data_IF_403184485756
#
_entry.id   IF_403184485756
#
_cell.length_a   1.000
_cell.length_b   1.000
_cell.length_c   1.000
_cell.angle_alpha   90.00
_cell.angle_beta   90.00
_cell.angle_gamma   90.00
#
_symmetry.space_group_name_H-M   'P 1'
#
loop_
_entity.id
_entity.type
_entity.pdbx_description
1 polymer ?
#
# COMPACT_ATOMS: atom_id res chain seq x y z
N UNK A 1 4.43 12.34 18.31
CA UNK A 1 3.58 10.97 18.00
C UNK A 1 4.30 10.02 16.68
N UNK A 2 3.72 9.02 17.38
CA UNK A 2 4.74 7.29 17.15
C UNK A 2 3.89 7.06 15.90
N UNK A 3 4.44 6.39 14.89
CA UNK A 3 3.86 5.35 13.61
C UNK A 3 3.55 4.28 14.59
N UNK A 4 2.62 3.15 13.80
CA UNK A 4 3.12 1.68 14.13
C UNK A 4 2.10 1.54 13.02
N UNK A 5 3.59 0.63 11.74
CA UNK A 5 3.43 0.12 10.63
C UNK A 5 3.07 -1.46 10.65
N UNK A 6 2.16 -2.17 10.63
CA UNK A 6 2.33 -3.61 10.25
C UNK A 6 2.26 -3.82 8.54
N UNK A 7 3.06 -4.63 8.37
CA UNK A 7 3.84 -5.16 7.34
C UNK A 7 3.99 -6.44 7.39
N UNK A 8 3.50 -7.79 8.16
CA UNK A 8 3.40 -8.73 8.29
C UNK A 8 3.12 -9.97 7.08
N UNK A 9 2.39 -9.05 6.41
CA UNK A 9 1.79 -10.06 5.81
C UNK A 9 2.36 -10.48 4.18
N UNK A 10 1.63 -11.79 4.02
CA UNK A 10 2.67 -12.45 3.25
C UNK A 10 2.45 -12.04 1.55
N UNK A 11 1.10 -11.08 1.35
CA UNK A 11 1.18 -10.94 0.05
C UNK A 11 0.51 -11.79 -0.72
N UNK A 12 0.02 -12.86 -0.92
CA UNK A 12 -0.07 -13.93 -1.39
C UNK A 12 -1.09 -13.73 -3.04
N UNK A 13 -1.77 -13.00 -3.13
CA UNK A 13 -2.75 -12.02 -4.37
C UNK A 13 -1.54 -11.53 -5.11
N UNK A 14 -0.48 -10.99 -4.44
CA UNK A 14 0.72 -10.69 -5.85
C UNK A 14 1.24 -11.26 -6.14
N UNK A 15 1.72 -12.71 -5.89
CA UNK A 15 2.33 -13.78 -6.39
C UNK A 15 1.94 -13.43 -8.30
N UNK A 16 3.14 -13.74 -8.76
CA UNK A 16 4.36 -14.11 -8.02
C UNK A 16 5.55 -13.32 -7.51
N UNK A 17 5.44 -11.78 -7.69
CA UNK A 17 6.36 -10.90 -7.54
C UNK A 17 6.27 -11.16 -5.91
N UNK A 18 5.57 -11.30 -5.31
CA UNK A 18 6.25 -11.51 -3.25
C UNK A 18 6.78 -12.84 -3.40
N UNK A 19 7.09 -13.82 -4.51
CA UNK A 19 7.82 -14.89 -3.87
C UNK A 19 9.13 -14.31 -3.26
N UNK A 20 10.04 -13.39 -3.59
CA UNK A 20 11.28 -12.97 -3.47
C UNK A 20 11.47 -11.72 -2.92
N UNK A 21 10.27 -10.91 -2.75
CA UNK A 21 10.07 -9.97 -2.00
C UNK A 21 8.97 -9.70 -1.32
N UNK A 22 8.82 -9.04 0.02
CA UNK A 22 7.46 -8.83 1.49
C UNK A 22 6.62 -7.90 0.08
N UNK A 23 5.25 -8.15 0.55
CA UNK A 23 4.65 -6.78 -0.66
C UNK A 23 5.00 -5.66 -0.53
N UNK A 24 5.13 -4.90 0.90
CA UNK A 24 5.53 -3.75 1.12
C UNK A 24 6.20 -3.31 0.10
N UNK A 25 7.54 -3.78 0.05
CA UNK A 25 8.86 -3.55 -0.96
C UNK A 25 8.81 -3.18 -2.38
N UNK A 26 7.08 -4.30 -2.96
CA UNK A 26 6.81 -4.07 -4.45
C UNK A 26 6.99 -2.66 -4.40
N UNK A 27 7.87 -2.42 -5.99
CA UNK A 27 8.03 -0.83 -6.52
C UNK A 27 6.88 -0.57 -7.14
N UNK A 28 6.40 0.78 -6.95
CA UNK A 28 5.19 1.65 -7.24
C UNK A 28 5.59 2.98 -7.81
N UNK A 29 5.46 3.25 -9.17
CA UNK A 29 5.73 5.15 -9.37
C UNK A 29 7.64 5.25 -9.07
N UNK A 30 8.04 4.34 -9.06
CA UNK A 30 9.64 4.19 -8.97
C UNK A 30 10.11 3.86 -7.33
N UNK A 31 9.01 3.83 -6.67
CA UNK A 31 9.42 3.98 -5.30
C UNK A 31 8.62 2.72 -4.64
N UNK A 32 9.29 1.50 -2.98
CA UNK A 32 8.51 1.07 -3.12
C UNK A 32 7.25 1.35 -1.96
N UNK A 33 6.20 0.66 -2.14
CA UNK A 33 5.27 0.68 -1.55
C UNK A 33 5.21 1.67 -0.01
N UNK A 34 6.36 0.91 0.99
CA UNK A 34 6.54 1.42 2.11
C UNK A 34 7.01 2.69 1.98
N UNK A 35 8.14 2.45 1.09
CA UNK A 35 8.68 4.46 1.22
C UNK A 35 7.67 5.58 0.27
N UNK A 36 6.56 5.03 0.25
CA UNK A 36 5.66 6.44 0.00
C UNK A 36 5.02 6.30 1.33
N UNK A 37 4.51 5.59 2.01
CA UNK A 37 4.14 5.42 3.18
C UNK A 37 4.95 6.46 4.82
N UNK A 38 6.47 5.77 4.33
CA UNK A 38 7.63 6.75 5.18
C UNK A 38 7.73 8.01 4.83
N UNK A 39 7.46 8.55 3.50
CA UNK A 39 7.51 9.76 2.77
C UNK A 39 6.60 10.77 3.38
N UNK A 40 5.47 10.21 3.42
CA UNK A 40 4.13 10.91 3.76
C UNK A 40 3.86 10.95 5.23
N UNK A 41 4.73 10.16 6.43
CA UNK A 41 4.65 10.59 7.53
C UNK A 41 5.97 11.38 8.10
N UNK A 42 7.05 11.49 7.65
CA UNK A 42 8.09 12.23 7.15
C UNK A 42 7.72 13.62 7.10
N UNK A 43 6.75 14.25 6.01
CA UNK A 43 6.29 15.04 5.65
C UNK A 43 5.18 15.49 6.80
N UNK A 44 5.06 15.07 7.97
CA UNK A 44 3.77 14.99 8.88
C UNK A 44 4.85 14.95 10.11
N UNK A 45 6.30 15.14 10.18
CA UNK A 45 7.31 15.34 10.97
C UNK A 45 7.15 14.40 12.47
N UNK A 46 6.73 13.37 11.76
CA UNK A 46 6.37 11.59 12.43
C UNK A 46 8.17 11.51 12.46
N UNK A 47 8.72 11.42 13.46
CA UNK A 47 10.58 10.88 13.39
C UNK A 47 10.81 9.28 13.84
N UNK A 48 9.74 8.92 14.57
CA UNK A 48 9.77 7.39 15.19
C UNK A 48 8.65 6.92 14.91
N UNK A 49 8.84 5.41 14.47
CA UNK A 49 8.11 4.55 14.09
C UNK A 49 8.34 2.77 14.55
N UNK A 50 7.28 1.96 14.94
CA UNK A 50 7.56 0.87 15.31
C UNK A 50 6.80 -0.04 13.53
N UNK A 51 7.88 -0.96 13.23
CA UNK A 51 7.18 -1.53 11.86
C UNK A 51 7.19 -3.36 12.54
N UNK A 52 6.11 -4.07 12.53
CA UNK A 52 6.00 -4.99 12.72
C UNK A 52 5.78 -6.01 11.18
N UNK A 53 7.04 -6.69 11.43
CA UNK A 53 7.15 -7.20 10.25
C UNK A 53 7.02 -8.67 10.58
N UNK A 54 7.11 -9.73 9.74
CA UNK A 54 7.01 -11.07 9.29
C UNK A 54 7.58 -11.41 8.10
N UNK A 55 6.99 -12.51 6.91
CA UNK A 55 7.61 -12.67 6.14
C UNK A 55 8.62 -12.26 5.68
N UNK A 56 10.05 -12.25 5.16
CA UNK A 56 11.05 -11.72 5.11
C UNK A 56 11.41 -10.06 5.50
N UNK A 57 10.96 -9.91 6.60
CA UNK A 57 10.58 -8.81 7.96
C UNK A 57 13.01 -8.22 7.05
N UNK A 58 13.80 -9.18 7.44
CA UNK A 58 14.58 -8.47 7.36
C UNK A 58 14.95 -7.70 5.71
N UNK A 59 14.62 -8.02 4.91
CA UNK A 59 14.85 -7.07 3.83
C UNK A 59 13.57 -5.91 3.76
N UNK A 60 12.59 -5.76 4.71
CA UNK A 60 12.21 -4.52 5.22
C UNK A 60 12.71 -3.67 6.18
N UNK A 61 13.74 -4.23 7.13
CA UNK A 61 14.53 -3.45 8.15
C UNK A 61 15.24 -2.96 7.40
N UNK A 62 16.53 -3.88 6.21
CA UNK A 62 17.80 -3.42 5.28
C UNK A 62 16.75 -2.07 4.84
N UNK A 63 16.15 -2.09 4.46
CA UNK A 63 15.23 -0.85 3.39
C UNK A 63 15.37 0.21 3.70
N UNK A 64 14.65 -0.23 5.07
CA UNK A 64 14.23 1.17 5.89
C UNK A 64 15.78 1.73 6.75
N UNK A 65 16.10 0.64 7.16
CA UNK A 65 17.58 1.49 7.73
C UNK A 65 18.23 2.23 6.79
N UNK A 66 18.75 1.54 5.67
CA UNK A 66 19.10 1.83 3.96
C UNK A 66 18.58 3.28 3.72
N UNK A 67 17.34 3.82 3.79
CA UNK A 67 16.99 4.80 3.08
C UNK A 67 16.34 5.43 3.76
N UNK A 68 16.15 5.70 4.88
CA UNK A 68 15.49 6.82 5.87
C UNK A 68 16.20 6.66 7.38
N UNK A 69 16.58 8.20 7.82
CA UNK A 69 16.90 8.54 9.15
C UNK A 69 15.70 8.55 10.40
N UNK A 70 15.35 7.23 10.37
CA UNK A 70 13.73 7.40 10.90
C UNK A 70 14.57 6.97 12.23
N UNK A 71 14.17 6.98 13.38
CA UNK A 71 14.12 6.28 14.72
C UNK A 71 12.95 5.45 14.77
N UNK A 72 13.23 3.65 14.28
CA UNK A 72 12.22 2.29 14.07
C UNK A 72 12.50 1.71 14.68
N UNK A 73 11.79 0.73 15.72
CA UNK A 73 11.83 -0.34 16.41
C UNK A 73 11.36 -1.16 15.10
N UNK A 74 11.87 -2.21 15.26
CA UNK A 74 11.33 -3.62 14.77
C UNK A 74 10.85 -4.68 15.35
N UNK A 75 9.75 -5.34 15.26
CA UNK A 75 9.00 -6.05 16.09
C UNK A 75 8.22 -7.52 14.98
N UNK A 76 9.08 -8.52 15.29
CA UNK A 76 8.17 -10.26 14.53
C UNK A 76 6.83 -10.20 14.95
N UNK A 77 5.91 -10.50 13.98
CA UNK A 77 4.42 -10.91 14.23
C UNK A 77 4.89 -12.52 13.84
N UNK A 78 5.17 -13.39 14.55
CA UNK A 78 5.28 -14.94 14.48
C UNK A 78 4.80 -15.65 13.89
N UNK A 79 3.13 -15.49 14.38
CA UNK A 79 2.21 -16.13 13.84
C UNK A 79 1.19 -15.12 13.03
N UNK A 80 0.55 -15.21 12.40
CA UNK A 80 -0.27 -14.96 11.41
C UNK A 80 -2.09 -14.64 11.68
N UNK A 81 -2.22 -13.93 12.93
CA UNK A 81 -3.33 -14.08 13.89
C UNK A 81 -4.44 -13.20 13.72
N UNK A 82 -3.90 -12.78 12.98
CA UNK A 82 -4.28 -11.57 12.47
C UNK A 82 -4.36 -9.86 12.84
N UNK A 83 -4.82 -9.00 12.60
CA UNK A 83 -3.94 -7.42 12.49
C UNK A 83 -4.35 -6.54 13.94
N UNK A 84 -5.11 -7.73 14.88
CA UNK A 84 -5.06 -7.22 16.35
C UNK A 84 -4.01 -7.67 16.87
N UNK A 85 -4.17 -8.88 16.90
CA UNK A 85 -2.07 -9.53 17.04
C UNK A 85 -1.20 -9.16 16.81
N UNK A 86 -1.22 -8.61 15.68
CA UNK A 86 0.01 -7.78 14.85
C UNK A 86 -0.02 -6.57 15.88
N UNK A 87 -0.90 -5.68 16.04
CA UNK A 87 -0.83 -4.42 16.62
C UNK A 87 -0.03 -5.26 18.60
N UNK A 88 -1.03 -6.15 18.95
CA UNK A 88 -0.74 -6.43 20.23
C UNK A 88 0.89 -7.09 19.94
N UNK A 89 1.26 -7.67 19.37
CA UNK A 89 3.00 -8.19 19.53
C UNK A 89 3.61 -6.72 19.63
N UNK A 90 3.35 -5.79 19.09
CA UNK A 90 3.85 -3.88 19.23
C UNK A 90 3.50 -3.29 20.36
N UNK A 91 2.49 -3.73 21.39
CA UNK A 91 2.04 -3.54 22.41
C UNK A 91 3.19 -2.60 23.07
N UNK A 92 4.21 -2.75 23.77
CA UNK A 92 5.36 -2.00 24.48
C UNK A 92 5.70 -0.47 23.87
N UNK A 93 5.01 -0.13 22.52
CA UNK A 93 5.22 0.91 21.35
C UNK A 93 3.58 1.61 21.88
N UNK A 94 2.87 1.04 22.50
CA UNK A 94 1.64 1.81 23.05
C UNK A 94 1.52 2.58 24.55
N UNK A 95 2.52 3.42 24.52
CA UNK A 95 2.63 4.17 25.72
C UNK A 95 1.80 5.46 25.82
N UNK A 96 2.19 6.42 26.36
CA UNK A 96 1.23 8.07 26.36
C UNK A 96 1.32 9.01 25.23
N UNK A 97 2.45 9.08 24.90
CA UNK A 97 2.73 9.38 22.96
C UNK A 97 1.36 9.03 22.58
N UNK A 98 0.55 9.86 21.92
CA UNK A 98 -0.69 9.71 20.84
C UNK A 98 0.82 8.60 19.64
N UNK A 99 -0.11 7.60 18.80
CA UNK A 99 -0.13 6.76 17.72
C UNK A 99 -0.66 6.82 16.74
N UNK A 100 -0.14 6.90 15.63
CA UNK A 100 -0.79 6.75 13.97
C UNK A 100 -0.48 5.18 13.69
N UNK A 101 -1.62 4.39 13.52
CA UNK A 101 -1.48 3.06 13.18
C UNK A 101 -1.85 3.27 11.58
N UNK A 102 -0.99 2.84 10.26
CA UNK A 102 -0.59 3.00 9.58
C UNK A 102 -0.89 1.60 8.52
N UNK A 103 -1.36 1.11 7.76
CA UNK A 103 -1.30 -0.31 6.98
C UNK A 103 -0.40 -0.07 6.25
N UNK A 104 0.69 -0.70 6.27
CA UNK A 104 1.74 -0.96 5.32
C UNK A 104 1.46 -1.29 3.99
N UNK A 105 0.06 -1.75 3.67
CA UNK A 105 -0.12 -2.31 2.01
C UNK A 105 -1.28 -1.20 1.31
N UNK A 106 -1.13 0.19 1.61
CA UNK A 106 -1.44 0.73 1.35
C UNK A 106 -1.32 2.61 1.03
N UNK A 107 -1.80 3.11 -0.15
CA UNK A 107 -1.20 4.56 -0.36
C UNK A 107 -2.27 5.23 -0.52
N UNK A 108 -2.31 6.59 0.88
CA UNK A 108 -3.19 7.17 1.07
C UNK A 108 -3.15 8.60 0.41
N UNK A 109 -4.26 9.11 0.29
CA UNK A 109 -4.38 10.51 -0.47
C UNK A 109 -5.38 11.30 0.91
N UNK A 110 -4.67 11.87 2.02
CA UNK A 110 -5.20 12.43 2.81
C UNK A 110 -4.40 13.83 3.70
N UNK A 111 -4.43 14.55 4.06
CA UNK A 111 -4.24 15.50 5.15
C UNK A 111 -3.90 15.11 6.18
N UNK A 112 -2.82 14.37 6.74
CA UNK A 112 -2.95 13.84 8.36
C UNK A 112 -2.56 14.98 9.28
N UNK A 113 -2.34 16.56 8.62
CA UNK A 113 -2.28 17.31 9.77
C UNK A 113 -3.47 17.78 10.56
N UNK A 114 -4.29 17.29 10.02
CA UNK A 114 -5.81 17.68 11.08
C UNK A 114 -5.74 16.70 11.97
N UNK A 115 -5.13 15.26 12.17
CA UNK A 115 -4.79 15.04 13.07
C UNK A 115 -3.53 14.95 14.16
N UNK A 116 -2.84 16.45 13.92
CA UNK A 116 -1.94 17.06 15.25
C UNK A 116 -3.00 18.03 16.08
N UNK A 117 -3.78 18.00 15.95
CA UNK A 117 -4.62 18.85 16.94
C UNK A 117 -6.39 17.92 17.65
N UNK A 118 -6.07 16.82 17.20
CA UNK A 118 -7.16 16.35 17.32
C UNK A 118 -7.29 15.59 18.71
N UNK A 119 -8.15 16.07 19.33
CA UNK A 119 -8.39 15.79 21.25
C UNK A 119 -8.87 14.64 20.94
N UNK A 120 -9.60 14.05 19.96
CA UNK A 120 -9.98 12.13 20.39
C UNK A 120 -9.61 11.73 19.62
N UNK A 121 -9.39 10.15 19.85
CA UNK A 121 -9.04 9.16 18.44
C UNK A 121 -9.80 8.97 17.66
N UNK A 122 -9.31 9.10 16.46
CA UNK A 122 -9.88 9.18 15.09
C UNK A 122 -9.46 7.85 14.37
N UNK A 123 -10.66 7.50 12.95
CA UNK A 123 -10.53 6.20 11.74
C UNK A 123 -10.84 7.48 10.58
N UNK A 124 -9.80 7.30 9.90
CA UNK A 124 -9.62 7.27 8.57
C UNK A 124 -10.72 6.33 7.76
N UNK A 125 -11.59 6.92 7.26
CA UNK A 125 -12.99 6.14 6.99
C UNK A 125 -13.53 6.84 5.13
N UNK A 126 -13.87 5.88 3.91
CA UNK A 126 -14.42 6.30 3.03
C UNK A 126 -15.97 5.83 3.00
N UNK A 127 -16.61 6.10 1.79
CA UNK A 127 -18.14 5.74 1.56
C UNK A 127 -17.69 4.20 0.21
N UNK A 128 -17.96 3.41 0.39
CA UNK A 128 -18.05 2.44 -0.83
C UNK A 128 -19.85 1.94 -0.90
N UNK A 129 -19.62 1.41 -2.11
CA UNK A 129 -20.41 0.69 -2.52
C UNK A 129 -20.99 -0.76 -1.61
N UNK A 130 -19.75 -1.66 -1.36
CA UNK A 130 -19.86 -3.08 -1.36
C UNK A 130 -19.21 -2.85 0.29
N UNK A 131 -19.63 -2.63 1.42
CA UNK A 131 -18.56 -2.65 2.53
C UNK A 131 -17.95 -3.83 3.02
N UNK A 132 -19.10 -5.17 2.79
CA UNK A 132 -18.81 -6.63 3.24
C UNK A 132 -17.29 -7.10 3.59
N UNK A 133 -16.51 -6.22 2.42
CA UNK A 133 -15.15 -7.08 2.81
C UNK A 133 -14.18 -5.91 3.87
N UNK A 134 -14.90 -5.07 4.49
CA UNK A 134 -14.40 -4.32 5.53
C UNK A 134 -14.44 -3.79 6.99
N UNK A 135 -13.93 -3.95 7.35
CA UNK A 135 -14.59 -2.71 9.02
C UNK A 135 -15.08 -1.84 8.02
N UNK A 136 -16.52 -1.70 9.37
CA UNK A 136 -17.30 -0.39 9.19
C UNK A 136 -17.56 0.58 10.25
N UNK A 137 -17.56 1.44 10.40
CA UNK A 137 -18.37 2.39 11.44
C UNK A 137 -19.47 3.03 11.31
N UNK A 138 -20.03 3.13 12.00
CA UNK A 138 -21.95 2.91 12.69
C UNK A 138 -21.64 4.44 13.69
N UNK A 139 -22.19 5.66 13.34
CA UNK A 139 -21.80 7.38 13.84
C UNK A 139 -22.82 7.10 14.57
N UNK A 140 -23.20 8.40 15.92
CA UNK A 140 -24.18 8.72 16.18
C UNK A 140 -23.82 10.37 16.75
N UNK A 141 -24.00 10.67 15.56
CA UNK A 141 -23.83 12.21 15.37
C UNK A 141 -22.30 12.50 15.44
N UNK A 142 -21.53 13.06 16.14
CA UNK A 142 -19.90 13.58 15.78
C UNK A 142 -19.11 11.98 16.23
N UNK A 143 -19.76 11.19 16.89
CA UNK A 143 -18.73 10.31 17.15
C UNK A 143 -19.14 8.50 17.18
N UNK A 144 -18.11 8.09 16.66
CA UNK A 144 -18.30 6.68 16.42
C UNK A 144 -18.95 5.68 17.95
N UNK A 145 -20.70 5.35 17.53
CA UNK A 145 -21.20 4.17 18.21
C UNK A 145 -20.85 3.08 17.73
N UNK A 146 -20.58 2.41 16.92
CA UNK A 146 -20.32 1.17 16.98
C UNK A 146 -19.07 1.01 15.39
N UNK A 147 -18.43 0.00 15.78
CA UNK A 147 -17.67 -0.47 14.87
C UNK A 147 -18.07 -2.10 14.22
N UNK A 148 -17.78 -2.70 13.57
CA UNK A 148 -18.14 -4.33 12.85
C UNK A 148 -17.27 -4.53 11.85
N UNK A 149 -16.23 -5.35 11.81
CA UNK A 149 -15.28 -6.44 10.61
C UNK A 149 -16.63 -6.90 10.29
N UNK A 150 -16.18 -6.69 9.19
CA UNK A 150 -16.19 -7.53 7.31
C UNK A 150 -18.12 -8.30 7.72
N UNK A 151 -19.03 -7.12 7.82
CA UNK A 151 -20.36 -7.41 8.07
C UNK A 151 -21.04 -8.69 7.18
N UNK A 152 -21.41 -9.51 7.94
CA UNK A 152 -22.72 -10.23 6.68
C UNK A 152 -23.37 -9.52 6.08
N UNK A 153 -24.26 -8.76 6.12
CA UNK A 153 -25.16 -7.69 6.06
C UNK A 153 -24.84 -6.35 5.75
N UNK A 154 -24.83 -5.17 4.92
CA UNK A 154 -24.47 -3.61 5.19
C UNK A 154 -25.22 -3.29 6.08
N UNK A 155 -24.38 -2.94 7.41
CA UNK A 155 -25.08 -1.86 8.64
C UNK A 155 -24.69 -0.33 8.48
N UNK A 156 -23.51 -0.49 7.45
CA UNK A 156 -22.99 0.81 7.44
C UNK A 156 -22.09 1.14 6.02
N UNK A 157 -22.22 1.96 5.40
CA UNK A 157 -21.07 1.82 3.79
C UNK A 157 -20.15 2.79 4.46
N UNK A 158 -19.31 3.30 5.25
CA UNK A 158 -18.65 3.79 6.21
C UNK A 158 -17.16 3.30 6.42
N UNK A 159 -16.81 2.74 5.14
CA UNK A 159 -15.23 1.56 5.40
C UNK A 159 -13.98 2.55 6.08
N UNK A 160 -13.91 1.54 6.95
CA UNK A 160 -12.39 1.92 7.72
C UNK A 160 -12.02 1.44 6.51
N UNK A 161 -10.37 2.60 6.26
CA UNK A 161 -9.14 2.03 5.34
C UNK A 161 -8.10 2.06 5.95
N UNK A 162 -7.58 2.04 7.34
CA UNK A 162 -6.39 1.47 7.85
C UNK A 162 -5.73 2.56 8.16
N UNK A 163 -6.16 3.33 8.08
CA UNK A 163 -5.77 5.30 9.40
C UNK A 163 -6.62 5.08 10.72
N UNK A 164 -5.85 4.80 11.64
CA UNK A 164 -6.36 4.91 13.07
C UNK A 164 -5.37 5.83 14.18
N UNK A 165 -5.60 7.20 14.11
CA UNK A 165 -5.00 7.81 15.29
C UNK A 165 -5.25 7.51 16.75
N UNK A 166 -4.42 7.33 17.42
CA UNK A 166 -4.64 7.00 18.39
C UNK A 166 -4.74 8.09 19.98
N UNK A 167 -5.61 8.67 20.49
CA UNK A 167 -5.33 9.88 21.45
C UNK A 167 -4.42 8.78 22.65
N UNK A 168 -5.21 8.11 23.30
CA UNK A 168 -5.23 7.46 24.50
C UNK A 168 -4.42 5.74 23.74
N UNK A 169 -3.00 5.72 23.55
CA UNK A 169 -2.31 4.42 22.99
C UNK A 169 -2.37 3.19 24.32
N UNK A 170 -2.40 3.73 25.66
CA UNK A 170 -2.68 2.66 26.87
C UNK A 170 -3.92 1.98 26.84
N UNK A 171 -5.03 2.63 26.21
CA UNK A 171 -6.50 2.08 26.68
C UNK A 171 -6.44 1.07 25.18
N UNK A 172 -5.44 1.27 24.22
CA UNK A 172 -5.89 0.64 23.34
C UNK A 172 -4.70 -0.65 23.12
N UNK A 173 -3.95 -0.57 24.35
CA UNK A 173 -3.12 -1.80 24.79
C UNK A 173 -3.85 -2.56 25.37
N UNK A 174 -4.79 -2.39 26.92
CA UNK A 174 -5.63 -2.61 27.75
C UNK A 174 -6.47 -3.71 26.90
N UNK A 175 -7.13 -2.63 25.71
CA UNK A 175 -8.27 -3.15 24.87
C UNK A 175 -7.87 -4.75 24.03
N UNK A 176 -6.31 -4.50 23.72
CA UNK A 176 -5.93 -5.50 22.92
C UNK A 176 -5.61 -6.80 23.81
N UNK A 177 -5.20 -6.53 24.60
CA UNK A 177 -4.92 -7.50 26.10
C UNK A 177 -5.76 -8.30 26.30
N UNK A 178 -7.21 -7.65 26.59
CA UNK A 178 -8.57 -8.00 26.97
C UNK A 178 -8.88 -8.85 25.61
N UNK A 179 -8.93 -8.33 24.09
CA UNK A 179 -8.88 -9.28 22.98
C UNK A 179 -8.49 -10.04 23.56
N UNK A 180 -7.07 -10.85 23.56
CA UNK A 180 -6.27 -11.86 23.60
C UNK A 180 -7.09 -13.23 24.63
N UNK A 181 -6.82 -12.43 26.04
CA UNK A 181 -6.95 -13.17 27.11
C UNK A 181 -8.74 -13.85 27.18
N UNK A 182 -9.66 -13.12 26.47
CA UNK A 182 -10.83 -13.37 26.75
C UNK A 182 -11.03 -14.37 24.91
N UNK A 183 -10.14 -14.48 23.92
CA UNK A 183 -9.95 -15.09 22.66
C UNK A 183 -10.94 -14.76 21.53
N UNK A 184 -11.20 -13.51 21.98
CA UNK A 184 -12.42 -13.19 20.96
C UNK A 184 -11.56 -12.25 19.24
N UNK A 185 -12.32 -13.28 18.67
CA UNK A 185 -12.03 -13.72 16.95
C UNK A 185 -13.14 -13.31 16.08
N UNK A 186 -12.80 -12.69 14.97
CA UNK A 186 -13.83 -12.21 14.00
C UNK A 186 -13.26 -13.01 12.87
N UNK A 187 -13.74 -14.17 12.37
CA UNK A 187 -13.85 -14.50 11.01
C UNK A 187 -12.35 -15.65 11.34
N UNK A 188 -12.27 -15.73 12.51
CA UNK A 188 -10.82 -16.21 13.18
C UNK A 188 -9.71 -15.99 13.16
N UNK A 189 -10.02 -14.76 13.21
CA UNK A 189 -8.60 -13.70 13.19
C UNK A 189 -8.81 -12.94 14.79
N UNK A 190 -7.68 -11.98 15.39
CA UNK A 190 -7.94 -10.95 16.22
C UNK A 190 -7.90 -9.63 15.06
N UNK A 191 -9.42 -9.40 15.27
CA UNK A 191 -9.19 -8.08 14.00
C UNK A 191 -9.10 -6.49 15.12
N UNK A 192 -8.35 -5.98 14.99
CA UNK A 192 -7.90 -4.59 15.38
C UNK A 192 -9.49 -3.60 15.79
N UNK A 193 -10.04 -4.27 14.27
CA UNK A 193 -11.54 -3.34 14.76
C UNK A 193 -12.51 -3.79 16.01
N UNK A 194 -12.55 -5.14 16.58
CA UNK A 194 -12.78 -5.71 17.56
C UNK A 194 -12.13 -4.95 18.85
N UNK A 195 -10.93 -4.72 19.11
CA UNK A 195 -10.09 -4.29 19.72
C UNK A 195 -10.59 -2.49 20.40
N UNK A 196 -10.93 -2.13 19.08
CA UNK A 196 -11.44 -0.70 18.69
C UNK A 196 -12.92 -0.79 19.77
N UNK A 197 -14.08 -1.68 18.92
CA UNK A 197 -14.76 -1.36 19.76
C UNK A 197 -15.09 -1.48 21.04
N UNK A 198 -13.86 -2.21 21.88
CA UNK A 198 -13.78 -3.05 23.55
C UNK A 198 -13.66 -1.47 23.80
N UNK A 199 -12.77 -0.59 23.07
CA UNK A 199 -12.42 1.19 23.29
C UNK A 199 -13.54 1.61 23.76
N UNK A 200 -14.70 1.68 22.58
CA UNK A 200 -15.75 2.14 22.70
C UNK A 200 -16.49 2.33 23.60
N UNK A 201 -16.78 0.95 23.58
CA UNK A 201 -17.43 0.01 25.14
C UNK A 201 -17.45 0.36 26.03
N UNK A 202 -15.77 0.88 26.09
CA UNK A 202 -15.26 1.01 27.46
C UNK A 202 -15.35 2.75 27.38
N UNK A 203 -16.51 3.73 26.65
CA UNK A 203 -16.64 5.08 26.86
C UNK A 203 -15.31 5.61 25.92
N UNK A 204 -14.46 5.17 25.77
CA UNK A 204 -13.43 5.69 24.63
C UNK A 204 -14.52 6.81 23.59
N UNK A 205 -14.00 7.57 23.22
CA UNK A 205 -14.50 8.53 22.06
C UNK A 205 -13.67 9.09 20.86
N UNK A 206 -13.92 8.39 19.76
CA UNK A 206 -13.59 8.17 18.47
C UNK A 206 -14.66 9.02 17.61
N UNK A 207 -13.64 9.86 16.51
CA UNK A 207 -14.07 10.66 15.29
C UNK A 207 -13.79 9.71 13.89
N UNK A 208 -14.33 10.04 13.20
CA UNK A 208 -13.60 9.67 11.99
C UNK A 208 -13.26 10.97 11.01
N UNK A 209 -11.99 10.58 9.69
CA UNK A 209 -12.36 11.63 9.32
C UNK A 209 -11.95 10.89 7.50
N UNK A 210 -12.33 11.83 6.58
CA UNK A 210 -12.34 11.18 5.51
C UNK A 210 -11.40 11.04 4.43
N UNK A 211 -11.15 9.84 4.09
CA UNK A 211 -9.71 9.69 2.86
C UNK A 211 -10.29 10.05 1.90
N UNK A 212 -9.54 10.68 1.34
CA UNK A 212 -10.44 11.01 -0.62
C UNK A 212 -9.62 9.79 -1.22
N UNK A 213 -8.42 9.58 -1.17
CA UNK A 213 -7.80 8.53 -2.12
C UNK A 213 -7.31 7.50 -0.85
N UNK A 214 -8.03 5.91 -1.48
CA UNK A 214 -7.60 4.77 -0.78
C UNK A 214 -6.94 4.04 -2.27
N UNK A 215 -5.71 4.00 -1.76
CA UNK A 215 -5.06 2.63 -3.14
C UNK A 215 -4.86 1.59 -2.58
N UNK A 216 -5.37 0.32 -1.95
CA UNK A 216 -5.03 -1.38 -2.11
C UNK A 216 -4.20 -1.99 -2.87
N UNK A 217 -2.96 -1.82 -2.50
CA UNK A 217 -1.74 -2.37 -3.53
C UNK A 217 -1.41 -3.88 -3.07
N UNK A 218 -3.34 -4.49 -2.97
CA UNK A 218 -3.11 -5.68 -2.61
C UNK A 218 -3.01 -6.98 -4.15
N UNK A 219 -2.89 -6.45 -5.39
CA UNK A 219 -3.33 -7.10 -6.39
C UNK A 219 -2.42 -6.59 -7.66
N UNK A 220 -2.49 -6.76 -8.48
CA UNK A 220 -1.68 -6.75 -9.52
C UNK A 220 -2.15 -5.18 -10.33
N UNK A 221 -3.75 -5.12 -10.70
CA UNK A 221 -4.84 -4.84 -10.77
C UNK A 221 -4.94 -3.17 -9.95
N UNK A 222 -5.03 -3.39 -8.88
CA UNK A 222 -4.86 -1.97 -7.40
C UNK A 222 -3.40 -1.31 -7.87
N UNK A 223 -2.42 -2.28 -8.01
CA UNK A 223 -1.16 -1.73 -8.09
C UNK A 223 -1.06 -1.06 -9.48
N UNK A 224 -1.48 -1.33 -10.54
CA UNK A 224 -0.96 -0.10 -11.45
C UNK A 224 -2.14 0.82 -11.52
N UNK A 225 -3.46 0.86 -10.86
CA UNK A 225 -3.78 1.34 -10.08
C UNK A 225 -3.54 2.79 -9.49
N UNK A 226 -2.72 2.04 -8.43
CA UNK A 226 -1.92 3.05 -7.67
C UNK A 226 -0.65 3.50 -8.00
N UNK A 227 0.05 3.16 -9.16
CA UNK A 227 0.87 3.85 -10.19
C UNK A 227 -0.08 4.77 -10.85
N UNK A 228 -0.81 4.34 -11.38
CA UNK A 228 -1.29 6.06 -12.04
C UNK A 228 -1.60 7.05 -11.46
N UNK A 229 -1.76 6.88 -10.11
CA UNK A 229 -2.86 7.71 -9.26
C UNK A 229 -0.95 8.76 -9.18
N UNK A 230 0.01 8.04 -8.34
CA UNK A 230 1.52 8.49 -7.65
C UNK A 230 1.68 9.31 -8.92
N UNK A 231 2.09 8.39 -10.28
CA UNK A 231 2.62 9.78 -11.43
C UNK A 231 1.94 10.54 -11.44
N UNK A 232 0.57 10.48 -11.72
CA UNK A 232 0.35 12.01 -12.00
C UNK A 232 0.70 12.78 -10.88
N UNK A 233 0.77 12.88 -9.56
CA UNK A 233 1.14 13.65 -8.65
C UNK A 233 3.20 14.07 -9.09
N UNK A 234 3.88 13.71 -10.04
CA UNK A 234 5.58 13.39 -9.70
C UNK A 234 5.31 14.43 -11.35
N UNK A 235 6.58 15.55 -10.77
CA UNK A 235 6.85 15.75 -12.26
C UNK A 235 7.93 14.53 -13.14
N UNK A 236 7.88 15.23 -14.46
CA UNK A 236 8.47 13.97 -15.39
C UNK A 236 9.88 14.51 -15.04
N UNK A 237 10.61 13.16 -14.69
CA UNK A 237 12.10 13.44 -14.85
C UNK A 237 12.08 13.60 -16.99
N UNK A 238 13.58 13.80 -16.96
CA UNK A 238 13.77 14.36 -18.63
C UNK A 238 13.47 12.74 -19.73
N UNK A 239 13.25 13.40 -20.66
CA UNK A 239 13.02 12.13 -21.93
C UNK A 239 14.88 11.71 -22.17
N UNK A 240 14.88 9.92 -22.12
CA UNK A 240 15.57 9.32 -22.86
C UNK A 240 16.07 9.89 -24.03
N UNK A 241 17.26 9.86 -24.54
CA UNK A 241 17.84 10.25 -26.44
C UNK A 241 17.32 8.94 -27.26
N UNK A 242 16.47 9.50 -28.63
CA UNK A 242 15.59 8.45 -29.28
C UNK A 242 14.34 7.83 -29.15
N UNK A 243 13.87 8.34 -27.69
CA UNK A 243 12.77 7.70 -27.25
C UNK A 243 11.58 8.30 -27.28
N UNK A 244 10.32 8.29 -27.91
CA UNK A 244 8.92 8.93 -27.32
C UNK A 244 8.70 8.54 -25.95
N UNK A 245 8.45 9.58 -25.14
CA UNK A 245 7.56 9.64 -23.95
C UNK A 245 6.51 10.58 -24.26
N UNK A 246 5.36 9.82 -22.99
CA UNK A 246 3.91 10.19 -23.21
C UNK A 246 3.38 10.12 -21.67
N UNK A 247 3.60 11.37 -21.21
CA UNK A 247 3.67 11.29 -19.53
C UNK A 247 1.95 11.26 -19.20
N UNK A 248 1.97 10.45 -17.88
CA UNK A 248 3.01 10.86 -16.83
C UNK A 248 3.68 9.39 -16.70
N UNK A 249 4.85 9.55 -16.51
CA UNK A 249 5.89 8.35 -16.58
C UNK A 249 7.05 8.54 -15.31
N UNK A 250 7.21 7.32 -14.81
CA UNK A 250 8.85 7.19 -14.19
C UNK A 250 9.83 6.55 -15.13
N UNK A 251 11.06 7.06 -14.82
CA UNK A 251 11.90 6.56 -15.66
C UNK A 251 13.07 6.47 -14.76
N UNK A 252 13.46 5.38 -14.02
CA UNK A 252 14.93 5.59 -13.34
C UNK A 252 16.06 6.14 -13.49
N UNK A 253 17.66 7.28 -13.21
CA UNK A 253 17.77 7.58 -14.17
C UNK A 253 18.85 6.29 -14.29
N UNK A 254 19.16 5.38 -13.49
CA UNK A 254 20.03 4.19 -14.14
C UNK A 254 19.24 3.04 -15.09
N UNK A 255 18.18 3.48 -15.32
CA UNK A 255 17.57 2.65 -16.33
C UNK A 255 17.90 3.30 -17.61
N UNK A 256 18.26 1.68 -18.20
CA UNK A 256 18.62 1.87 -20.13
C UNK A 256 17.15 1.81 -20.99
N UNK A 257 16.61 2.97 -21.81
CA UNK A 257 15.26 2.96 -22.34
C UNK A 257 16.02 3.24 -23.52
N UNK A 258 16.25 2.34 -24.75
CA UNK A 258 16.42 2.94 -26.14
C UNK A 258 15.41 2.13 -27.53
N UNK A 259 14.88 3.28 -28.47
CA UNK A 259 14.04 2.80 -29.87
C UNK A 259 13.07 2.68 -28.69
N UNK A 260 12.35 3.36 -28.10
CA UNK A 260 11.16 2.74 -27.52
C UNK A 260 9.99 3.88 -27.24
N UNK A 261 8.97 3.38 -26.96
CA UNK A 261 7.74 4.51 -26.47
C UNK A 261 7.09 4.40 -25.35
N UNK A 262 7.13 5.23 -24.25
CA UNK A 262 6.94 5.09 -22.70
C UNK A 262 6.19 6.00 -22.32
N UNK A 263 4.65 5.09 -21.94
CA UNK A 263 3.98 6.16 -21.20
C UNK A 263 2.67 5.74 -22.66
N UNK A 264 1.56 6.39 -21.70
CA UNK A 264 1.22 7.13 -20.48
C UNK A 264 1.15 5.80 -19.65
N UNK A 265 1.61 6.44 -18.30
CA UNK A 265 1.34 5.81 -16.72
C UNK A 265 2.49 4.42 -16.71
N UNK A 266 3.59 4.35 -17.43
CA UNK A 266 4.53 4.19 -17.04
C UNK A 266 5.94 4.08 -15.99
N UNK A 267 6.15 2.85 -15.21
CA UNK A 267 7.32 3.34 -14.39
C UNK A 267 8.40 2.20 -15.19
N UNK A 268 9.55 2.55 -15.34
CA UNK A 268 10.71 2.07 -15.56
C UNK A 268 11.77 2.50 -14.12
N UNK A 269 11.76 1.10 -13.73
CA UNK A 269 12.84 0.84 -12.46
C UNK A 269 14.20 1.06 -12.71
N UNK A 270 14.40 0.82 -11.87
CA UNK A 270 16.12 1.06 -11.61
C UNK A 270 16.98 -0.10 -12.43
N UNK A 271 18.03 -0.34 -13.15
CA UNK A 271 18.56 -0.93 -13.37
C UNK A 271 17.95 -1.66 -14.89
N UNK A 272 16.45 -1.89 -14.97
CA UNK A 272 15.86 -1.98 -16.06
C UNK A 272 16.68 -1.41 -17.45
N UNK A 273 16.52 -2.50 -18.54
CA UNK A 273 16.37 -2.05 -19.81
C UNK A 273 15.07 -2.34 -20.96
N UNK A 274 15.06 -1.00 -21.45
CA UNK A 274 13.77 -1.57 -22.36
C UNK A 274 14.23 -1.00 -23.72
N UNK A 275 14.22 -1.93 -24.85
CA UNK A 275 14.57 -1.62 -26.22
C UNK A 275 13.58 -2.03 -26.88
N UNK A 276 13.11 -1.10 -27.90
CA UNK A 276 12.33 -1.72 -29.24
C UNK A 276 11.47 -2.00 -28.81
N UNK A 277 10.55 -1.33 -27.58
CA UNK A 277 9.07 -1.47 -27.34
C UNK A 277 8.39 -0.38 -27.03
N UNK A 278 7.23 -0.75 -26.98
CA UNK A 278 6.26 0.24 -26.61
C UNK A 278 5.77 0.07 -25.32
N UNK A 279 5.89 0.50 -24.28
CA UNK A 279 5.38 0.06 -22.59
C UNK A 279 4.40 1.51 -22.03
N UNK A 280 3.17 1.02 -22.04
CA UNK A 280 2.35 1.75 -21.23
C UNK A 280 1.18 1.36 -19.92
N UNK A 281 0.58 2.34 -19.42
CA UNK A 281 0.15 1.46 -18.32
C UNK A 281 1.24 0.36 -17.44
N UNK A 282 2.16 0.31 -17.35
CA UNK A 282 2.90 -0.79 -16.70
C UNK A 282 3.89 -0.55 -16.07
N UNK A 283 4.38 -1.40 -15.00
CA UNK A 283 5.56 -1.63 -14.47
C UNK A 283 6.65 -2.39 -14.73
N UNK A 284 7.86 -1.74 -14.94
CA UNK A 284 9.08 -2.63 -15.24
C UNK A 284 10.01 -2.87 -14.04
N UNK A 285 9.97 -3.74 -13.40
CA UNK A 285 10.37 -3.79 -11.93
C UNK A 285 12.41 -3.77 -12.55
N UNK A 286 12.79 -3.69 -10.92
CA UNK A 286 14.31 -3.28 -10.99
C UNK A 286 15.08 -4.42 -11.97
N UNK A 287 15.96 -4.21 -12.38
CA UNK A 287 16.99 -4.87 -13.97
C UNK A 287 16.03 -5.68 -14.60
N UNK A 288 14.68 -6.18 -14.74
CA UNK A 288 14.18 -6.33 -15.76
C UNK A 288 14.80 -6.20 -16.99
N UNK A 289 14.22 -6.62 -18.09
CA UNK A 289 14.85 -6.56 -19.44
C UNK A 289 13.45 -6.82 -20.01
N UNK A 290 13.31 -6.01 -21.23
CA UNK A 290 11.76 -6.08 -21.85
C UNK A 290 12.52 -5.24 -23.58
N UNK A 291 12.35 -6.67 -24.36
CA UNK A 291 12.80 -6.22 -25.46
C UNK A 291 11.44 -6.60 -27.17
N UNK A 292 11.99 -5.64 -28.08
CA UNK A 292 10.88 -5.89 -29.41
C UNK A 292 9.45 -6.43 -28.66
N UNK A 293 8.82 -5.73 -28.09
CA UNK A 293 7.02 -5.66 -27.31
C UNK A 293 6.63 -5.08 -27.24
N UNK A 294 5.11 -5.21 -27.14
CA UNK A 294 4.08 -4.19 -26.91
C UNK A 294 3.71 -4.85 -25.45
N UNK A 295 3.63 -4.21 -24.73
CA UNK A 295 3.13 -3.95 -23.41
C UNK A 295 1.87 -3.02 -22.93
N UNK A 296 0.61 -3.50 -22.57
CA UNK A 296 -0.01 -2.79 -22.12
C UNK A 296 -0.89 -3.49 -20.46
N UNK A 297 -0.69 -2.74 -19.46
CA UNK A 297 -1.62 -3.25 -18.26
C UNK A 297 -0.34 -4.46 -17.99
N UNK A 298 0.49 -4.31 -17.60
CA UNK A 298 1.59 -5.01 -17.38
C UNK A 298 2.62 -4.91 -16.04
N UNK A 299 2.67 -5.96 -15.45
CA UNK A 299 4.11 -6.00 -14.61
C UNK A 299 5.12 -6.70 -14.81
N UNK A 300 6.36 -6.45 -15.21
CA UNK A 300 7.05 -7.70 -15.33
C UNK A 300 7.90 -7.09 -14.27
N UNK A 301 8.27 -8.17 -13.78
CA UNK A 301 8.96 -8.58 -11.87
C UNK A 301 10.68 -8.35 -11.98
N UNK A 302 10.99 -8.17 -11.22
CA UNK A 302 12.47 -8.08 -11.07
C UNK A 302 13.43 -9.94 -11.77
N UNK A 303 14.70 -8.94 -12.08
CA UNK A 303 15.15 -10.05 -12.98
C UNK A 303 14.23 -10.90 -13.98
N UNK A 304 13.11 -10.42 -14.22
CA UNK A 304 12.62 -10.64 -15.19
C UNK A 304 13.08 -10.53 -16.84
N UNK A 305 13.07 -11.33 -17.35
CA UNK A 305 13.31 -11.20 -19.40
C UNK A 305 11.79 -11.54 -20.02
N UNK A 306 11.56 -10.64 -20.84
CA UNK A 306 10.29 -10.64 -22.00
C UNK A 306 10.96 -10.57 -23.21
N UNK A 307 11.33 -10.97 -24.10
CA UNK A 307 11.46 -10.45 -25.73
C UNK A 307 10.16 -11.09 -26.43
N UNK A 308 9.97 -10.12 -27.43
CA UNK A 308 8.88 -10.57 -28.55
C UNK A 308 9.42 -10.58 -29.65
N UNK A 309 8.46 -10.21 -30.86
CA UNK A 309 8.84 -10.76 -32.08
C UNK A 309 8.28 -9.41 -32.65
N UNK A 310 8.75 -8.80 -34.24
CA UNK A 310 8.06 -7.84 -34.60
C UNK A 310 7.48 -9.14 -36.21
N UNK A 311 6.49 -9.13 -36.80
CA UNK A 311 6.05 -9.64 -37.98
C UNK A 311 6.09 -8.63 -38.67
N UNK A 312 6.58 -9.43 -40.33
CA UNK A 312 6.40 -8.80 -41.46
C UNK A 312 5.13 -9.52 -42.01
N UNK A 313 4.63 -8.55 -42.57
CA UNK A 313 3.17 -8.91 -43.24
C UNK A 313 3.27 -8.33 -44.40
N UNK A 314 3.48 -8.56 -45.43
CA UNK A 314 2.46 -8.38 -46.89
C UNK A 314 1.49 -8.98 -47.65
N UNK A 315 -0.06 -7.49 -47.56
CA UNK A 315 -0.92 -7.77 -47.42
C UNK A 315 -0.92 -7.37 -48.77
N UNK A 316 -2.12 -7.64 -49.45
CA UNK A 316 -2.75 -7.30 -50.73
C UNK A 316 -4.22 -6.04 -50.85
N UNK A 317 -4.59 -5.20 -51.39
CA UNK A 317 -5.62 -4.73 -51.43
C UNK A 317 -7.16 -4.99 -50.88
N UNK A 318 -7.72 -4.70 -49.93
CA UNK A 318 -8.97 -5.11 -49.44
C UNK A 318 -8.90 -6.46 -48.94
N UNK A 319 -7.54 -6.94 -47.93
CA UNK A 319 -7.33 -8.03 -47.46
C UNK A 319 -7.60 -7.33 -46.04
N UNK A 320 -8.20 -8.48 -44.82
CA UNK A 320 -8.81 -8.44 -43.78
C UNK A 320 -7.64 -9.17 -42.84
N UNK A 321 -6.40 -8.93 -42.20
CA UNK A 321 -5.81 -9.96 -41.12
C UNK A 321 -6.04 -9.51 -39.37
N UNK A 322 -6.41 -10.70 -39.20
CA UNK A 322 -6.54 -10.76 -37.52
C UNK A 322 -5.63 -11.22 -36.62
N UNK A 323 -4.93 -10.53 -35.93
CA UNK A 323 -3.90 -11.44 -35.03
C UNK A 323 -4.39 -11.66 -34.19
N UNK A 324 -4.69 -13.19 -33.65
CA UNK A 324 -5.40 -13.42 -32.78
C UNK A 324 -4.12 -13.35 -31.32
N UNK A 325 -4.54 -12.60 -30.04
CA UNK A 325 -3.99 -12.68 -28.66
C UNK A 325 -3.55 -14.77 -28.73
#
# INVERSE_FOLDING_TARGET
>A
MHAVIPVAGIGTRLRPFTHTLPKVLVNVAGKPILGHILDALLEQDVTSATIITGYKGDLVEEYVRSSYKLDVTFVEQSEMLGLGHAIWTARESLQEEPVLIILGDTVFDVDLSVLKTSAFSSIGVRHVEDPRRFGVVITDGTFIDRLVEKPERPVSNMAIVGLYYIHHPQHLRAALDELIERDIRTKGEYQLTDALQIMVDQGEKFTTFPVEGWYDCGKPETLLETNRFLLNRRPMNGAPAGCVIVPPVHIDPDAIVEHSVIGPFATISKGAVVRNSIVRDSIICDKATVSDITLDRSIVGEHAEIAGRFHSINIGDASIVRLSD
#
